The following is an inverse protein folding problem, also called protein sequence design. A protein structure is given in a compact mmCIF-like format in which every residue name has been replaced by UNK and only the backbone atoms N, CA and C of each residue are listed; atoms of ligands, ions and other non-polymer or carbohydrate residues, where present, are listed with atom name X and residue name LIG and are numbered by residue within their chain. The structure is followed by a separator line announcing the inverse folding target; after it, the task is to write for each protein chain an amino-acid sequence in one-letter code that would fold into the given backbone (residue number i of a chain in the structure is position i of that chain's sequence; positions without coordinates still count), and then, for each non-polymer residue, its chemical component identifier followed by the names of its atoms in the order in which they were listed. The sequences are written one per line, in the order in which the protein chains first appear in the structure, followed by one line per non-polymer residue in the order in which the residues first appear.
data_IF_565978463784
#
_entry.id   IF_565978463784
#
_cell.length_a   1.000
_cell.length_b   1.000
_cell.length_c   1.000
_cell.angle_alpha   90.00
_cell.angle_beta   90.00
_cell.angle_gamma   90.00
#
_symmetry.space_group_name_H-M   'P 1'
#
loop_
_entity.id
_entity.type
_entity.pdbx_description
1 polymer ?
#
# COMPACT_ATOMS: atom_id res chain seq x y z
N UNK A 1 -17.85 11.74 -22.49
CA UNK A 1 -17.60 10.45 -23.35
C UNK A 1 -16.86 9.55 -23.06
N UNK A 2 -16.72 8.33 -22.44
CA UNK A 2 -15.66 7.28 -21.76
C UNK A 2 -14.41 7.02 -23.01
N UNK A 3 -14.22 7.92 -23.78
CA UNK A 3 -13.35 7.70 -24.94
C UNK A 3 -11.90 7.50 -23.82
N UNK A 4 -11.51 7.67 -22.81
CA UNK A 4 -10.20 7.06 -22.11
C UNK A 4 -10.19 5.45 -21.56
N UNK A 5 -11.08 5.21 -21.65
CA UNK A 5 -11.56 3.50 -21.08
C UNK A 5 -11.16 2.56 -22.46
N UNK A 6 -11.83 3.17 -23.60
CA UNK A 6 -11.79 2.24 -24.86
C UNK A 6 -10.72 1.71 -25.26
N UNK A 7 -10.64 0.15 -25.22
CA UNK A 7 -9.22 -0.87 -25.81
C UNK A 7 -9.52 -1.02 -26.93
N UNK A 8 -10.26 -0.57 -28.16
CA UNK A 8 -9.96 -0.50 -29.29
C UNK A 8 -10.22 0.11 -30.22
N UNK A 9 -10.06 0.15 -31.31
CA UNK A 9 -10.32 1.18 -32.74
C UNK A 9 -12.12 1.36 -32.54
N UNK A 10 -12.36 -0.17 -32.66
CA UNK A 10 -14.12 -0.16 -33.13
C UNK A 10 -14.81 0.38 -31.73
N UNK A 11 -14.37 0.16 -30.83
CA UNK A 11 -15.57 0.61 -29.96
C UNK A 11 -15.26 2.40 -29.60
N UNK A 12 -13.89 2.60 -29.95
CA UNK A 12 -13.88 4.64 -30.40
C UNK A 12 -14.80 5.27 -31.21
N UNK A 13 -15.12 4.24 -32.46
CA UNK A 13 -16.11 4.42 -33.98
C UNK A 13 -17.70 4.02 -33.22
N UNK A 14 -17.60 3.66 -32.16
CA UNK A 14 -19.37 3.21 -31.37
C UNK A 14 -19.51 4.61 -30.83
N UNK A 15 -18.54 5.31 -30.43
CA UNK A 15 -18.61 6.77 -29.76
C UNK A 15 -19.58 7.90 -30.12
N UNK A 16 -19.33 8.02 -31.53
CA UNK A 16 -19.82 9.16 -32.37
C UNK A 16 -18.87 9.38 -33.84
N UNK A 17 -19.12 10.23 -34.37
CA UNK A 17 -18.73 10.74 -35.62
C UNK A 17 -16.89 10.98 -35.47
N UNK A 18 -16.44 10.83 -36.34
CA UNK A 18 -14.75 11.12 -35.89
C UNK A 18 -14.22 12.18 -35.25
N UNK A 19 -15.04 13.67 -36.42
CA UNK A 19 -14.88 14.77 -35.59
C UNK A 19 -15.19 15.03 -34.15
N UNK A 20 -16.75 14.24 -33.73
CA UNK A 20 -17.03 14.27 -32.50
C UNK A 20 -16.43 14.02 -31.82
N UNK A 21 -15.65 12.76 -32.23
CA UNK A 21 -14.81 11.52 -30.80
C UNK A 21 -13.44 12.70 -30.87
N UNK A 22 -12.88 13.19 -31.90
CA UNK A 22 -11.30 13.99 -31.90
C UNK A 22 -11.40 15.44 -31.28
N UNK A 23 -12.48 16.11 -31.79
CA UNK A 23 -12.74 17.47 -30.45
C UNK A 23 -12.85 17.20 -29.48
N UNK A 24 -13.76 16.02 -28.65
CA UNK A 24 -14.12 15.77 -27.61
C UNK A 24 -12.72 14.84 -26.81
N UNK A 25 -11.82 14.23 -27.51
CA UNK A 25 -10.35 13.87 -26.93
C UNK A 25 -9.96 15.23 -26.78
N UNK A 26 -9.51 15.95 -27.65
CA UNK A 26 -8.88 17.25 -28.08
C UNK A 26 -9.05 18.26 -26.67
N UNK A 27 -10.58 18.36 -26.32
CA UNK A 27 -10.96 19.19 -25.55
C UNK A 27 -10.44 18.86 -23.99
N UNK A 28 -10.67 17.48 -24.12
CA UNK A 28 -10.18 16.81 -22.29
C UNK A 28 -8.99 16.89 -22.23
N UNK A 29 -7.80 16.93 -22.98
CA UNK A 29 -6.56 17.24 -22.83
C UNK A 29 -5.51 18.33 -22.92
N UNK A 30 -6.86 19.36 -23.67
CA UNK A 30 -6.34 20.48 -23.30
C UNK A 30 -5.96 20.94 -21.64
N UNK A 31 -4.90 22.36 -21.82
CA UNK A 31 -4.05 22.92 -23.04
C UNK A 31 -2.74 21.96 -22.53
N UNK A 32 -2.58 20.65 -22.40
CA UNK A 32 -1.31 20.21 -21.85
C UNK A 32 -0.64 18.94 -23.31
N UNK A 33 -2.04 18.84 -24.38
CA UNK A 33 -1.45 18.24 -25.51
C UNK A 33 -2.38 18.41 -26.66
N UNK A 34 -2.20 18.46 -28.13
CA UNK A 34 -2.54 18.69 -28.90
C UNK A 34 -2.95 17.98 -30.09
N UNK A 35 -3.93 17.07 -30.47
CA UNK A 35 -4.62 15.98 -31.23
C UNK A 35 -4.70 16.27 -32.54
N UNK A 36 -3.27 15.63 -33.46
CA UNK A 36 -3.24 15.86 -34.58
C UNK A 36 -3.54 14.28 -35.22
N UNK A 37 -4.69 14.42 -35.46
CA UNK A 37 -4.86 12.79 -36.45
C UNK A 37 -5.59 13.30 -37.33
N UNK A 38 -5.56 12.60 -38.67
CA UNK A 38 -6.49 12.02 -39.76
C UNK A 38 -7.31 10.49 -40.40
N UNK A 39 -6.85 10.35 -39.45
CA UNK A 39 -7.85 8.65 -39.25
C UNK A 39 -8.19 8.02 -37.77
N UNK A 40 -9.32 7.41 -37.73
CA UNK A 40 -9.45 6.40 -36.56
C UNK A 40 -8.16 5.52 -36.13
N UNK A 41 -7.90 5.41 -36.77
CA UNK A 41 -6.32 4.87 -36.17
C UNK A 41 -5.49 5.24 -35.69
N UNK A 42 -5.19 6.38 -35.91
CA UNK A 42 -3.82 7.96 -35.58
C UNK A 42 -4.63 7.89 -34.43
N UNK A 43 -6.34 8.48 -34.40
CA UNK A 43 -6.84 8.48 -33.11
C UNK A 43 -6.93 7.94 -31.73
N UNK A 44 -6.86 6.48 -32.35
CA UNK A 44 -6.79 5.12 -31.47
C UNK A 44 -5.34 5.07 -30.65
N UNK A 45 -4.33 5.55 -31.77
CA UNK A 45 -3.04 5.54 -31.21
C UNK A 45 -3.07 6.33 -30.44
N UNK A 46 -3.38 7.90 -30.26
CA UNK A 46 -3.07 8.91 -29.60
C UNK A 46 -3.67 8.87 -28.17
N UNK A 47 -5.22 8.25 -28.02
CA UNK A 47 -5.51 7.87 -27.11
C UNK A 47 -5.02 6.66 -26.30
N UNK A 48 -4.01 5.58 -26.91
CA UNK A 48 -3.34 4.41 -26.30
C UNK A 48 -2.32 4.87 -25.60
N UNK A 49 -1.82 5.86 -26.07
CA UNK A 49 -0.49 6.87 -25.73
C UNK A 49 -0.88 7.68 -24.07
N UNK A 50 -2.08 8.52 -24.86
CA UNK A 50 -2.46 9.20 -23.07
C UNK A 50 -2.65 8.28 -22.21
N UNK A 51 -3.61 7.08 -22.68
CA UNK A 51 -3.91 5.74 -21.57
C UNK A 51 -2.71 5.48 -20.88
N UNK A 52 -1.18 5.29 -21.77
CA UNK A 52 -0.15 5.22 -21.14
C UNK A 52 0.45 6.11 -20.55
N UNK A 53 0.90 7.09 -20.46
CA UNK A 53 0.84 8.30 -20.10
C UNK A 53 0.23 8.78 -18.90
N UNK A 54 -0.94 8.37 -18.72
CA UNK A 54 -1.69 8.72 -17.52
C UNK A 54 -1.52 7.55 -16.34
N UNK A 55 -1.19 6.23 -16.83
CA UNK A 55 -0.76 4.75 -16.39
C UNK A 55 0.75 5.39 -15.40
N UNK A 56 1.50 6.03 -15.92
CA UNK A 56 3.04 6.29 -15.81
C UNK A 56 2.87 7.80 -14.80
N UNK A 57 2.03 8.49 -14.82
CA UNK A 57 2.18 9.66 -14.03
C UNK A 57 1.51 9.13 -12.78
N UNK A 58 0.16 8.18 -12.70
CA UNK A 58 0.14 7.76 -11.45
C UNK A 58 0.92 6.75 -10.60
N UNK A 59 1.51 6.23 -11.53
CA UNK A 59 2.64 5.07 -11.03
C UNK A 59 3.62 5.94 -10.07
N UNK A 60 4.36 7.23 -10.67
CA UNK A 60 5.87 8.14 -10.42
C UNK A 60 4.96 8.64 -9.31
N UNK A 61 3.71 9.69 -9.03
CA UNK A 61 3.14 9.93 -7.98
C UNK A 61 2.95 8.93 -6.85
N UNK A 62 2.65 7.85 -6.69
CA UNK A 62 2.39 6.66 -6.47
C UNK A 62 3.83 6.10 -5.57
N UNK A 63 5.05 6.29 -6.32
CA UNK A 63 6.07 5.75 -6.26
C UNK A 63 6.87 6.99 -5.27
N UNK A 64 6.82 8.43 -5.47
CA UNK A 64 7.03 9.74 -4.56
C UNK A 64 6.30 9.89 -3.57
N UNK A 65 4.92 9.01 -3.59
CA UNK A 65 4.28 8.64 -1.42
C UNK A 65 4.85 8.00 -1.08
N UNK A 66 4.96 6.79 -1.73
CA UNK A 66 5.95 5.62 -1.21
C UNK A 66 7.12 5.86 -0.94
N UNK A 67 7.86 7.07 -1.78
CA UNK A 67 8.94 7.35 -1.32
C UNK A 67 9.29 8.20 0.03
N UNK A 68 8.02 8.80 -0.02
CA UNK A 68 8.26 10.27 1.09
C UNK A 68 7.37 8.95 2.27
N UNK A 69 6.89 8.14 2.44
CA UNK A 69 6.00 7.49 3.40
C UNK A 69 7.97 6.24 3.75
N UNK A 70 8.40 6.10 3.26
CA UNK A 70 9.42 5.91 3.68
C UNK A 70 10.55 6.47 3.91
N UNK A 71 11.01 7.64 3.63
CA UNK A 71 11.47 8.61 4.56
C UNK A 71 11.06 9.27 5.66
N UNK A 72 10.20 9.22 5.70
CA UNK A 72 9.15 9.52 7.00
C UNK A 72 9.48 8.23 8.07
N UNK A 73 9.39 7.48 7.62
CA UNK A 73 9.55 6.22 8.25
C UNK A 73 11.01 6.26 8.59
N UNK A 74 12.10 6.87 7.87
CA UNK A 74 13.50 6.49 8.30
C UNK A 74 13.64 8.23 9.07
N UNK A 75 12.94 8.69 8.82
CA UNK A 75 13.46 10.04 9.93
C UNK A 75 12.63 10.13 11.24
N UNK A 76 11.81 9.22 11.30
CA UNK A 76 11.50 8.83 12.52
C UNK A 76 12.37 7.29 13.32
N UNK A 77 13.39 7.35 12.88
CA UNK A 77 14.64 7.15 13.20
C UNK A 77 14.91 7.54 14.82
N UNK A 78 14.30 6.65 15.89
CA UNK A 78 14.90 6.27 17.44
C UNK A 78 14.75 7.71 18.26
N UNK A 79 13.36 8.72 17.96
CA UNK A 79 12.42 8.96 19.21
C UNK A 79 11.87 7.81 20.12
N UNK A 80 12.71 7.88 20.90
CA UNK A 80 12.07 6.89 22.30
C UNK A 80 10.53 7.67 22.09
N UNK A 81 9.62 6.66 22.00
CA UNK A 81 8.56 7.04 23.06
C UNK A 81 8.52 7.68 23.99
N UNK A 82 8.16 9.06 24.19
CA UNK A 82 8.22 9.93 25.12
C UNK A 82 7.49 9.60 26.48
N UNK A 83 6.81 8.87 27.10
CA UNK A 83 7.06 7.94 27.80
C UNK A 83 7.62 6.48 28.95
N UNK A 84 7.87 6.04 27.83
CA UNK A 84 9.23 4.99 27.89
C UNK A 84 10.80 5.14 27.92
N UNK A 85 11.37 4.22 28.37
CA UNK A 85 12.91 4.47 28.76
C UNK A 85 13.40 3.75 27.37
N UNK A 86 12.98 3.12 27.01
CA UNK A 86 13.78 2.12 25.59
C UNK A 86 12.33 1.71 24.53
N UNK A 87 12.99 1.32 23.38
CA UNK A 87 11.92 1.12 22.77
C UNK A 87 11.28 -0.48 22.95
N UNK A 88 12.11 -1.40 23.76
CA UNK A 88 11.94 -2.88 24.08
C UNK A 88 10.61 -1.98 25.18
N UNK A 89 10.56 -1.77 25.98
CA UNK A 89 10.12 -1.45 27.10
C UNK A 89 8.78 -1.04 26.52
N UNK A 90 8.66 -0.26 25.46
CA UNK A 90 7.22 0.35 24.87
C UNK A 90 6.81 -1.03 23.86
N UNK A 91 7.27 -1.95 23.21
CA UNK A 91 6.75 -2.81 22.71
C UNK A 91 6.87 -4.09 23.62
N UNK A 92 6.82 -4.04 24.65
CA UNK A 92 6.72 -4.86 25.95
C UNK A 92 5.35 -4.39 26.51
N UNK A 93 4.67 -3.58 27.04
CA UNK A 93 3.90 -2.66 27.86
C UNK A 93 2.94 -2.59 26.51
N UNK A 94 3.17 -2.86 24.97
CA UNK A 94 1.88 -2.77 24.01
C UNK A 94 1.16 -4.40 23.55
N UNK A 95 2.24 -5.31 23.80
CA UNK A 95 1.83 -6.65 24.01
C UNK A 95 1.55 -7.35 25.49
N UNK A 96 1.84 -6.75 26.55
CA UNK A 96 1.17 -7.36 27.69
C UNK A 96 -0.24 -6.28 28.02
N UNK A 97 0.20 -4.99 28.00
CA UNK A 97 -1.46 -4.26 28.84
C UNK A 97 -2.09 -3.47 27.58
N UNK A 98 -1.67 -3.24 26.32
CA UNK A 98 -2.47 -3.01 25.19
C UNK A 98 -3.74 -4.08 25.27
N UNK A 99 -4.91 -3.60 24.65
CA UNK A 99 -6.06 -4.96 24.11
C UNK A 99 -6.49 -4.29 22.88
N UNK A 100 -7.39 -4.86 22.28
CA UNK A 100 -8.18 -4.75 21.37
C UNK A 100 -7.50 -3.72 20.03
N UNK A 101 -8.20 -2.36 19.94
CA UNK A 101 -7.55 -1.60 18.75
C UNK A 101 -6.50 -0.84 19.11
N UNK A 102 -6.27 -0.88 20.74
CA UNK A 102 -5.27 -0.06 20.57
C UNK A 102 -3.57 -0.69 20.67
N UNK A 103 -3.96 -2.05 20.83
CA UNK A 103 -2.62 -2.80 20.47
C UNK A 103 -2.56 -3.23 18.98
N UNK A 104 -3.68 -2.94 18.20
CA UNK A 104 -3.82 -2.93 16.70
C UNK A 104 -3.01 -1.99 16.48
N UNK A 105 -2.82 -0.77 16.71
CA UNK A 105 -3.03 0.33 16.36
C UNK A 105 -1.19 0.46 16.73
N UNK A 106 -0.64 0.60 18.03
CA UNK A 106 0.26 0.09 18.43
C UNK A 106 1.62 -0.57 17.92
N UNK A 107 1.11 -1.35 17.62
CA UNK A 107 1.96 -2.43 17.16
C UNK A 107 1.98 -2.36 15.27
N UNK A 108 1.33 -1.95 14.80
CA UNK A 108 0.87 -1.39 13.15
C UNK A 108 0.53 -2.96 12.94
N UNK A 109 -0.34 -3.68 13.19
CA UNK A 109 -1.29 -4.84 12.91
C UNK A 109 -2.46 -4.08 12.21
N UNK A 110 -2.27 -4.67 10.92
CA UNK A 110 -3.11 -4.48 9.89
C UNK A 110 -3.85 -5.45 9.29
N UNK A 111 -5.21 -5.61 8.89
CA UNK A 111 -6.28 -6.56 7.95
C UNK A 111 -5.02 -7.50 7.05
N UNK A 112 -3.90 -6.79 6.61
CA UNK A 112 -3.25 -7.47 5.37
C UNK A 112 -2.42 -8.57 6.01
N UNK A 113 -1.87 -8.34 7.06
CA UNK A 113 -1.04 -9.48 8.32
C UNK A 113 -2.13 -11.26 8.33
N UNK A 114 -3.46 -10.82 8.15
CA UNK A 114 -4.42 -12.08 8.47
C UNK A 114 -4.93 -12.54 7.11
N UNK A 115 -4.23 -12.45 6.31
CA UNK A 115 -4.46 -12.40 5.03
C UNK A 115 -3.46 -13.03 4.14
N UNK A 116 -1.66 -12.61 4.29
CA UNK A 116 -0.89 -12.88 3.95
C UNK A 116 0.05 -13.50 4.87
N UNK A 117 0.32 -14.41 4.61
CA UNK A 117 1.72 -15.30 5.38
C UNK A 117 2.80 -14.62 5.60
N UNK A 118 3.08 -13.99 4.45
CA UNK A 118 4.96 -13.58 4.28
C UNK A 118 4.01 -12.40 4.87
N UNK A 119 3.79 -11.23 5.32
CA UNK A 119 3.74 -10.18 5.58
C UNK A 119 3.48 -10.54 7.40
N UNK A 120 2.45 -11.31 7.86
CA UNK A 120 2.65 -11.77 9.09
C UNK A 120 4.07 -12.36 9.66
N UNK A 121 4.65 -13.33 8.80
CA UNK A 121 6.25 -13.50 9.19
C UNK A 121 6.72 -12.17 9.56
N UNK A 122 7.11 -11.31 8.35
CA UNK A 122 8.05 -10.43 8.45
C UNK A 122 7.68 -9.56 9.89
N UNK A 123 6.25 -8.67 9.98
CA UNK A 123 5.83 -8.32 11.55
C UNK A 123 5.93 -9.10 12.57
N UNK A 124 6.48 -10.18 12.65
CA UNK A 124 6.06 -11.23 13.82
C UNK A 124 7.92 -11.07 13.99
N UNK A 125 8.24 -11.40 13.19
CA UNK A 125 9.95 -11.26 13.08
C UNK A 125 10.75 -10.23 13.66
N UNK A 126 10.31 -8.63 13.05
CA UNK A 126 10.57 -7.13 13.40
C UNK A 126 10.55 -7.05 14.64
N UNK A 127 9.03 -7.54 15.42
CA UNK A 127 8.59 -7.64 16.68
C UNK A 127 9.90 -8.41 17.51
N UNK A 128 9.95 -9.94 17.14
CA UNK A 128 10.79 -10.48 17.54
C UNK A 128 12.12 -10.16 17.82
N UNK A 129 12.65 -9.60 16.90
CA UNK A 129 14.18 -8.34 16.55
C UNK A 129 14.21 -7.46 17.92
N UNK A 130 13.37 -6.75 18.42
CA UNK A 130 13.20 -5.73 19.32
C UNK A 130 13.22 -6.36 21.19
N UNK A 131 12.13 -7.65 21.23
CA UNK A 131 12.03 -8.23 22.52
C UNK A 131 12.46 -9.30 22.72
N UNK A 132 13.19 -9.98 21.83
CA UNK A 132 13.26 -11.47 22.59
C UNK A 132 14.30 -11.41 23.19
N UNK A 133 14.04 -12.29 24.29
CA UNK A 133 14.74 -12.48 25.43
C UNK A 133 16.10 -12.93 25.91
N UNK A 134 17.04 -13.12 24.76
CA UNK A 134 18.43 -13.24 24.36
C UNK A 134 18.94 -11.81 24.07
N UNK A 135 18.54 -11.00 23.68
CA UNK A 135 18.50 -9.36 23.10
C UNK A 135 17.91 -7.99 23.91
N UNK A 136 16.87 -8.24 24.72
CA UNK A 136 16.47 -7.25 25.78
C UNK A 136 16.59 -8.25 26.91
N UNK A 137 17.40 -7.86 27.82
CA UNK A 137 16.87 -8.15 29.24
C UNK A 137 15.79 -7.52 30.17
N UNK A 138 14.72 -7.19 29.68
CA UNK A 138 13.81 -6.50 30.43
C UNK A 138 12.57 -8.13 31.00
N UNK A 139 12.20 -8.00 32.18
CA UNK A 139 11.91 -9.34 33.02
C UNK A 139 10.89 -10.23 32.85
N UNK A 140 10.16 -8.59 32.02
CA UNK A 140 9.02 -9.38 31.11
C UNK A 140 9.14 -9.88 30.05
N UNK A 141 10.01 -9.79 29.17
CA UNK A 141 10.39 -10.05 27.91
C UNK A 141 9.82 -11.32 27.68
N UNK A 142 10.09 -12.45 27.94
CA UNK A 142 9.60 -13.87 28.30
C UNK A 142 8.20 -13.84 27.98
N UNK A 143 7.40 -13.14 28.79
CA UNK A 143 5.72 -12.86 28.53
C UNK A 143 5.19 -12.23 27.36
N UNK A 144 5.85 -11.28 27.23
CA UNK A 144 5.76 -10.35 26.05
C UNK A 144 6.09 -11.35 24.67
N UNK A 145 7.11 -12.20 24.74
CA UNK A 145 7.57 -13.48 23.85
C UNK A 145 6.18 -14.14 23.43
N UNK A 146 5.95 -14.72 24.30
CA UNK A 146 4.85 -15.63 24.74
C UNK A 146 2.93 -15.25 23.76
N UNK A 147 3.08 -13.51 24.63
CA UNK A 147 1.69 -13.14 23.48
C UNK A 147 2.05 -12.88 22.22
N UNK A 148 3.21 -12.82 21.59
CA UNK A 148 3.80 -12.25 20.21
C UNK A 148 3.19 -13.54 19.45
N UNK A 149 3.48 -14.49 19.86
CA UNK A 149 3.78 -16.33 19.33
C UNK A 149 1.96 -16.26 19.40
N UNK A 150 1.48 -16.24 20.43
CA UNK A 150 -0.13 -16.41 20.11
C UNK A 150 -0.90 -15.88 19.00
N UNK A 151 -0.35 -13.93 19.05
CA UNK A 151 -1.01 -13.37 18.43
C UNK A 151 -0.85 -14.03 16.70
N UNK A 152 0.99 -14.26 16.41
CA UNK A 152 1.08 -14.70 15.35
C UNK A 152 0.40 -16.00 15.26
N UNK A 153 0.44 -17.16 16.01
CA UNK A 153 -0.28 -18.57 15.69
C UNK A 153 -1.60 -17.94 15.43
N UNK A 154 -2.58 -17.31 15.94
CA UNK A 154 -4.48 -17.09 15.61
C UNK A 154 -4.20 -16.63 14.00
N UNK A 155 -3.12 -15.29 13.67
CA UNK A 155 -3.17 -14.90 12.43
C UNK A 155 -2.88 -15.98 11.17
N UNK A 156 -1.88 -17.24 11.49
CA UNK A 156 -2.11 -18.26 10.56
C UNK A 156 -2.89 -19.31 10.49
N UNK A 157 -3.71 -19.47 11.70
CA UNK A 157 -4.82 -20.16 11.74
C UNK A 157 -5.90 -19.94 10.95
N UNK A 158 -6.34 -18.59 11.18
CA UNK A 158 -7.19 -17.70 10.66
C UNK A 158 -6.94 -17.79 8.89
N UNK A 159 -6.04 -17.95 8.37
CA UNK A 159 -5.88 -18.14 6.95
C UNK A 159 -5.72 -19.89 6.63
N UNK A 160 -5.42 -20.57 7.41
CA UNK A 160 -5.67 -21.85 7.08
C UNK A 160 -7.22 -22.21 7.07
N UNK A 161 -7.89 -21.87 7.82
CA UNK A 161 -9.63 -21.87 8.24
C UNK A 161 -10.31 -21.09 7.04
N UNK A 162 -9.84 -20.34 5.75
CA UNK A 162 -9.75 -19.75 4.76
C UNK A 162 -9.95 -20.39 3.53
N UNK A 163 -9.22 -21.19 3.76
CA UNK A 163 -9.35 -22.47 2.28
C UNK A 163 -9.33 -23.69 2.37
N UNK A 164 -10.41 -24.27 3.61
CA UNK A 164 -10.94 -25.34 3.89
C UNK A 164 -12.36 -25.15 3.82
#
# INVERSE_FOLDING_TARGET
MHWSQVTSEIELRTLGSFQVVKNQVEYDVEPYFKIRCRSWKDLYEQVKNLQELSHLLLENEMNELQQLRIEKSKVEKKVKPEYFLSYEDAYIFYLLELEGNSRFKKLNMTRALYHNREKATIWYQNICSIIHPSICHHPKAESAMIVLNDIYKKMIDEQNVKYN
#
